data_IF_489210809199
#
_entry.id   IF_489210809199
#
_cell.length_a   1.000
_cell.length_b   1.000
_cell.length_c   1.000
_cell.angle_alpha   90.00
_cell.angle_beta   90.00
_cell.angle_gamma   90.00
#
_symmetry.space_group_name_H-M   'P 1'
#
loop_
_entity.id
_entity.type
_entity.pdbx_description
1 polymer ?
#
# COMPACT_ATOMS: atom_id res chain seq x y z
N UNK A 1 25.73 -30.21 -20.35
CA UNK A 1 24.39 -30.79 -19.39
C UNK A 1 24.37 -30.14 -17.93
N UNK A 2 23.79 -29.27 -17.63
CA UNK A 2 23.28 -28.50 -16.95
C UNK A 2 22.04 -29.53 -16.47
N UNK A 3 22.62 -30.42 -15.11
CA UNK A 3 21.35 -30.97 -13.96
C UNK A 3 20.50 -29.49 -13.94
N UNK A 4 19.02 -29.32 -14.05
CA UNK A 4 17.82 -28.05 -13.18
C UNK A 4 17.52 -29.30 -12.15
N UNK A 5 17.76 -29.60 -11.20
CA UNK A 5 17.08 -29.85 -10.09
C UNK A 5 16.21 -28.62 -9.90
N UNK A 6 14.55 -28.72 -10.24
CA UNK A 6 13.55 -28.10 -9.71
C UNK A 6 13.27 -28.71 -8.46
N UNK A 7 14.13 -27.36 -7.48
CA UNK A 7 13.50 -27.51 -5.85
C UNK A 7 12.05 -26.95 -6.05
N UNK A 8 11.55 -27.39 -5.91
CA UNK A 8 9.56 -27.09 -5.12
C UNK A 8 9.89 -26.62 -3.77
N UNK A 9 11.00 -25.37 -3.34
CA UNK A 9 11.17 -24.86 -2.26
C UNK A 9 9.66 -24.03 -1.81
N UNK A 10 8.88 -24.55 -1.26
CA UNK A 10 8.10 -23.90 -0.52
C UNK A 10 8.45 -22.41 -0.24
N UNK A 11 7.40 -21.67 -0.73
CA UNK A 11 8.13 -19.82 -0.32
C UNK A 11 8.39 -19.72 1.44
N UNK A 12 9.25 -19.60 1.87
CA UNK A 12 9.71 -19.48 3.13
C UNK A 12 9.08 -17.86 3.76
N UNK A 13 8.04 -18.35 4.48
CA UNK A 13 7.56 -16.74 5.32
C UNK A 13 8.19 -16.37 6.58
N UNK A 14 8.20 -14.83 6.41
CA UNK A 14 9.16 -14.01 7.45
C UNK A 14 8.20 -14.32 8.40
N UNK A 15 8.51 -14.72 9.82
CA UNK A 15 7.32 -14.21 10.94
C UNK A 15 7.55 -12.63 11.38
N UNK A 16 6.97 -12.38 11.99
CA UNK A 16 6.42 -10.89 12.33
C UNK A 16 7.05 -11.18 13.51
N UNK A 17 7.24 -11.71 13.97
CA UNK A 17 8.19 -11.88 15.25
C UNK A 17 9.45 -11.27 15.06
N UNK A 18 9.87 -12.10 14.09
CA UNK A 18 11.16 -12.07 13.68
C UNK A 18 11.93 -10.68 13.47
N UNK A 19 10.63 -10.16 12.43
CA UNK A 19 10.63 -8.86 12.07
C UNK A 19 10.53 -7.81 12.82
N UNK A 20 10.09 -7.42 13.58
CA UNK A 20 9.67 -6.86 14.71
C UNK A 20 11.19 -7.00 15.57
N UNK A 21 11.91 -7.91 15.86
CA UNK A 21 13.44 -8.02 16.81
C UNK A 21 14.49 -7.44 15.80
N UNK A 22 14.36 -7.24 14.43
CA UNK A 22 14.79 -6.43 13.36
C UNK A 22 14.85 -5.51 12.79
N UNK A 23 13.94 -4.74 13.60
CA UNK A 23 13.41 -3.61 12.73
C UNK A 23 12.64 -2.55 13.73
N UNK A 24 11.68 -3.01 14.75
CA UNK A 24 11.26 -2.27 16.20
C UNK A 24 12.42 -1.47 16.93
N UNK A 25 12.83 -0.20 16.98
CA UNK A 25 13.03 0.89 17.85
C UNK A 25 12.28 1.97 18.02
N UNK A 26 12.62 2.87 18.86
CA UNK A 26 12.35 3.80 19.44
C UNK A 26 11.36 4.92 18.12
N UNK A 27 12.30 4.64 16.76
CA UNK A 27 11.57 5.65 16.21
C UNK A 27 11.03 4.69 14.44
N UNK A 28 10.60 3.73 14.81
CA UNK A 28 10.07 2.73 13.71
C UNK A 28 8.55 2.75 14.86
N UNK A 29 7.87 2.07 13.72
CA UNK A 29 6.34 1.37 14.00
C UNK A 29 6.32 0.18 13.27
N UNK A 30 5.86 -1.10 13.34
CA UNK A 30 5.99 -1.92 12.40
C UNK A 30 3.90 -2.40 12.30
N UNK A 31 4.03 -2.30 10.46
CA UNK A 31 2.74 -2.60 10.26
C UNK A 31 2.36 -3.54 8.94
N UNK A 32 1.50 -3.47 8.50
CA UNK A 32 0.99 -4.75 7.37
C UNK A 32 -0.09 -4.04 6.78
N UNK A 33 0.10 -4.24 5.02
CA UNK A 33 -0.96 -3.90 4.41
C UNK A 33 -1.98 -5.07 4.13
N UNK A 34 -3.35 -4.62 3.44
CA UNK A 34 -4.10 -5.59 3.45
C UNK A 34 -5.57 -5.27 2.20
N UNK A 35 -6.05 -6.75 2.10
CA UNK A 35 -6.95 -6.27 0.91
C UNK A 35 -7.75 -7.44 1.17
N UNK A 36 -8.59 -7.57 0.10
CA UNK A 36 -9.53 -8.59 0.05
C UNK A 36 -8.68 -10.13 0.06
N UNK A 37 -7.49 -10.30 -0.30
CA UNK A 37 -6.52 -11.53 -0.66
C UNK A 37 -6.37 -11.97 0.62
N UNK A 38 -6.42 -11.42 1.59
CA UNK A 38 -5.42 -11.87 3.12
C UNK A 38 -7.32 -12.66 3.52
N UNK A 39 -8.52 -12.34 2.98
CA UNK A 39 -10.07 -12.36 3.42
C UNK A 39 -10.47 -11.87 5.12
N UNK A 40 -11.01 -12.96 5.63
CA UNK A 40 -10.86 -12.39 6.92
C UNK A 40 -9.84 -12.40 7.41
N UNK A 41 -9.64 -11.23 8.29
CA UNK A 41 -8.33 -11.16 9.57
C UNK A 41 -9.20 -10.76 11.32
N UNK A 42 -8.24 -11.66 11.57
CA UNK A 42 -8.68 -11.66 13.29
C UNK A 42 -7.91 -10.17 13.75
N UNK A 43 -8.14 -9.18 13.86
CA UNK A 43 -7.48 -8.37 14.60
C UNK A 43 -7.05 -7.82 15.66
N UNK A 44 -7.78 -8.57 17.00
CA UNK A 44 -7.45 -9.12 18.00
C UNK A 44 -5.75 -9.80 18.07
N UNK A 45 -5.36 -10.61 17.22
CA UNK A 45 -4.60 -11.70 17.21
C UNK A 45 -3.58 -10.53 16.52
N UNK A 46 -4.08 -9.86 15.41
CA UNK A 46 -2.91 -8.73 14.56
C UNK A 46 -2.67 -8.08 15.60
N UNK A 47 -3.29 -7.34 16.14
CA UNK A 47 -2.87 -6.69 17.42
C UNK A 47 -1.70 -7.47 18.72
N UNK A 48 -2.21 -8.12 19.12
CA UNK A 48 -1.43 -9.28 19.71
C UNK A 48 -0.09 -9.58 19.31
N UNK A 49 0.28 -9.54 18.36
CA UNK A 49 1.31 -10.15 17.32
C UNK A 49 2.37 -9.15 17.21
N UNK A 50 1.55 -7.44 17.97
CA UNK A 50 2.29 -6.74 18.05
C UNK A 50 2.73 -5.49 16.55
N UNK A 51 1.86 -5.68 15.83
CA UNK A 51 1.11 -5.26 14.63
C UNK A 51 0.78 -3.58 14.85
N UNK A 52 1.04 -2.11 14.46
CA UNK A 52 1.18 -0.83 15.10
C UNK A 52 0.29 -0.05 14.27
N UNK A 53 0.31 -0.86 12.71
CA UNK A 53 -0.63 -0.02 12.12
C UNK A 53 -0.71 -0.74 10.67
N UNK A 54 -2.03 -0.54 10.19
CA UNK A 54 -2.32 -1.12 8.83
C UNK A 54 -3.01 -0.31 7.72
N UNK A 55 -2.65 -0.77 6.35
CA UNK A 55 -2.92 0.00 5.64
C UNK A 55 -3.82 -0.41 4.56
N UNK A 56 -5.27 0.03 4.47
CA UNK A 56 -6.28 -1.27 4.22
C UNK A 56 -6.80 -0.08 2.72
N UNK A 57 -7.03 -1.49 1.93
CA UNK A 57 -7.16 -1.39 0.02
C UNK A 57 -8.73 -0.51 0.66
N UNK A 58 -8.93 0.45 0.07
CA UNK A 58 -10.53 1.13 0.05
C UNK A 58 -11.06 0.82 -1.24
N UNK A 59 -10.05 0.03 -2.76
CA UNK A 59 -10.93 -0.29 -3.55
C UNK A 59 -9.97 -0.19 -4.83
N UNK A 60 -10.29 -0.21 -6.14
CA UNK A 60 -9.23 -0.69 -7.34
C UNK A 60 -10.27 -0.18 -8.22
N UNK A 61 -9.86 0.50 -9.32
CA UNK A 61 -10.10 0.93 -10.49
C UNK A 61 -9.59 -0.23 -12.18
N UNK A 62 -11.02 -0.21 -13.16
CA UNK A 62 -10.28 -1.01 -13.87
C UNK A 62 -10.23 -0.28 -15.01
N UNK A 63 -9.27 -0.77 -16.25
CA UNK A 63 -8.91 -0.16 -17.03
C UNK A 63 -9.65 0.21 -18.42
N UNK A 64 -10.96 -0.81 -18.59
CA UNK A 64 -11.27 -0.67 -19.58
C UNK A 64 -12.54 0.22 -19.41
N UNK A 65 -13.88 -0.07 -18.29
CA UNK A 65 -14.75 0.68 -18.07
C UNK A 65 -14.82 1.36 -17.17
N UNK A 66 -13.76 1.58 -15.81
CA UNK A 66 -13.27 2.55 -15.24
C UNK A 66 -14.88 2.21 -13.99
N UNK A 67 -15.10 0.97 -13.91
CA UNK A 67 -15.60 0.38 -12.95
C UNK A 67 -14.97 0.60 -10.79
N UNK A 68 -15.36 1.24 -10.71
CA UNK A 68 -14.87 1.48 -9.41
C UNK A 68 -15.15 0.44 -8.58
N UNK A 69 -14.40 -0.76 -7.71
CA UNK A 69 -14.96 -1.40 -6.82
C UNK A 69 -14.00 -1.07 -5.55
N UNK A 70 -15.34 -1.03 -4.60
CA UNK A 70 -15.41 -0.88 -2.57
C UNK A 70 -14.56 -2.38 -2.89
N UNK A 71 -12.91 -2.26 -2.16
CA UNK A 71 -12.54 -3.98 -1.38
C UNK A 71 -13.80 -4.91 -0.72
N UNK A 72 -14.04 -5.84 -0.56
CA UNK A 72 -14.87 -6.37 -0.62
C UNK A 72 -14.65 -6.25 1.39
N UNK A 73 -13.50 -6.21 1.76
CA UNK A 73 -13.27 -6.61 3.08
C UNK A 73 -12.77 -5.33 3.79
N UNK A 74 -13.36 -4.14 2.54
CA UNK A 74 -12.83 -2.64 3.48
C UNK A 74 -12.79 -2.39 4.62
N UNK A 75 -14.62 -1.82 4.99
CA UNK A 75 -15.38 -1.63 6.23
C UNK A 75 -14.68 -2.25 7.14
N UNK A 76 -14.89 -3.71 6.94
CA UNK A 76 -14.71 -4.70 7.96
C UNK A 76 -12.78 -4.44 8.78
N UNK A 77 -12.24 -4.66 7.97
CA UNK A 77 -11.01 -4.22 7.99
C UNK A 77 -10.55 -2.59 8.56
N UNK A 78 -11.28 -2.08 8.20
CA UNK A 78 -11.27 -0.52 8.75
C UNK A 78 -11.69 -0.15 10.17
N UNK A 79 -12.96 -0.72 10.37
CA UNK A 79 -13.47 -1.02 11.63
C UNK A 79 -12.89 -1.72 12.65
N UNK A 80 -12.31 -2.86 12.06
CA UNK A 80 -11.55 -4.19 12.75
C UNK A 80 -10.22 -3.35 13.52
N UNK A 81 -9.14 -2.84 12.40
CA UNK A 81 -7.69 -2.36 12.97
C UNK A 81 -8.24 -1.35 14.07
N UNK A 82 -9.06 -0.03 14.16
CA UNK A 82 -9.37 0.94 14.71
C UNK A 82 -10.12 0.56 15.74
N UNK A 83 -10.54 -0.63 16.05
CA UNK A 83 -11.16 -1.26 17.36
C UNK A 83 -9.87 -1.78 18.16
N UNK A 84 -8.55 -1.72 17.77
CA UNK A 84 -7.92 -2.57 18.22
C UNK A 84 -6.67 -1.09 18.42
N UNK A 85 -7.39 -0.49 18.27
CA UNK A 85 -6.53 0.71 18.34
C UNK A 85 -5.28 0.94 17.18
N UNK A 86 -5.07 0.45 16.43
CA UNK A 86 -4.17 0.51 15.30
C UNK A 86 -4.11 1.97 14.35
N UNK A 87 -3.10 2.70 14.23
CA UNK A 87 -3.14 3.09 13.45
C UNK A 87 -3.60 2.80 12.09
N UNK A 88 -3.86 3.79 11.23
CA UNK A 88 -5.01 3.06 10.06
C UNK A 88 -4.27 4.40 8.98
N UNK A 89 -3.90 3.67 7.62
CA UNK A 89 -4.40 3.97 6.16
C UNK A 89 -5.30 3.44 5.23
N UNK A 90 -5.35 4.18 3.81
CA UNK A 90 -5.85 3.33 2.67
C UNK A 90 -5.04 3.63 1.74
N UNK A 91 -5.45 2.54 0.80
CA UNK A 91 -4.77 2.70 -0.17
C UNK A 91 -5.82 2.43 -1.62
N UNK A 92 -5.33 2.81 -3.08
CA UNK A 92 -6.27 2.86 -3.82
C UNK A 92 -5.57 2.03 -5.07
N UNK A 93 -5.57 1.12 -5.87
CA UNK A 93 -5.33 0.76 -6.64
C UNK A 93 -5.46 1.03 -7.75
N UNK A 94 -4.89 1.80 -8.41
CA UNK A 94 -5.69 2.61 -9.72
C UNK A 94 -5.02 2.50 -11.00
N UNK A 95 -5.90 2.15 -12.05
CA UNK A 95 -5.21 1.75 -13.32
C UNK A 95 -5.77 3.02 -14.59
N UNK A 96 -6.31 4.36 -13.48
CA UNK A 96 -6.55 5.30 -14.16
C UNK A 96 -5.05 5.89 -15.46
N UNK A 97 -5.67 6.42 -16.51
CA UNK A 97 -4.71 6.77 -17.52
C UNK A 97 -4.93 8.50 -17.84
N UNK A 98 -6.44 9.06 -17.27
CA UNK A 98 -6.60 10.25 -17.45
C UNK A 98 -6.64 10.83 -16.25
N UNK A 99 -6.95 12.28 -16.34
CA UNK A 99 -6.88 13.48 -15.23
C UNK A 99 -8.91 13.21 -15.24
N UNK A 100 -9.82 12.62 -16.03
CA UNK A 100 -11.12 12.67 -15.58
C UNK A 100 -11.23 11.08 -14.59
N UNK A 101 -10.37 10.30 -15.02
CA UNK A 101 -10.03 9.03 -14.29
C UNK A 101 -9.85 9.34 -12.80
N UNK A 102 -8.76 10.06 -12.54
CA UNK A 102 -8.26 10.24 -11.23
C UNK A 102 -9.87 10.96 -10.44
N UNK A 103 -10.45 12.32 -11.05
CA UNK A 103 -10.97 13.05 -10.59
C UNK A 103 -12.50 11.74 -9.89
N UNK A 104 -12.63 10.83 -10.67
CA UNK A 104 -13.97 9.92 -10.51
C UNK A 104 -13.43 9.25 -9.37
N UNK A 105 -12.08 8.83 -9.07
CA UNK A 105 -11.21 7.88 -8.09
C UNK A 105 -11.55 8.73 -7.10
N UNK A 106 -11.14 10.01 -7.17
CA UNK A 106 -10.88 10.46 -5.73
C UNK A 106 -12.34 11.09 -5.13
N UNK A 107 -12.88 10.97 -6.47
CA UNK A 107 -14.74 11.70 -5.03
C UNK A 107 -14.99 10.13 -4.85
N UNK A 108 -14.98 8.79 -5.16
CA UNK A 108 -15.33 7.53 -4.70
C UNK A 108 -14.66 7.41 -3.67
N UNK A 109 -13.18 7.21 -3.20
CA UNK A 109 -12.22 7.52 -2.41
C UNK A 109 -13.33 8.02 -1.10
N UNK A 110 -13.52 9.54 -1.40
CA UNK A 110 -13.95 10.87 -0.15
C UNK A 110 -15.23 10.37 0.30
N UNK A 111 -16.50 9.76 -1.06
CA UNK A 111 -17.40 9.28 -0.95
C UNK A 111 -17.77 7.93 0.00
N UNK A 112 -16.70 6.92 0.05
CA UNK A 112 -16.51 5.39 0.72
C UNK A 112 -16.23 5.90 2.74
N UNK A 113 -15.16 6.77 2.51
CA UNK A 113 -14.58 7.37 3.51
C UNK A 113 -15.47 8.22 4.32
N UNK A 114 -16.07 8.93 3.86
CA UNK A 114 -17.09 9.85 4.70
C UNK A 114 -17.02 10.25 5.68
N UNK A 115 -15.73 10.87 5.86
CA UNK A 115 -14.88 12.06 6.81
C UNK A 115 -14.57 11.20 7.82
N UNK A 116 -14.14 10.09 7.69
CA UNK A 116 -13.58 8.75 8.38
C UNK A 116 -12.05 9.21 8.93
N UNK A 117 -11.23 9.63 9.71
CA UNK A 117 -10.24 9.82 10.09
C UNK A 117 -9.46 9.18 10.15
N UNK A 118 -8.36 9.18 9.34
CA UNK A 118 -6.94 8.49 9.29
C UNK A 118 -6.06 8.88 9.64
N UNK A 119 -5.02 8.05 10.07
CA UNK A 119 -3.54 8.40 10.54
C UNK A 119 -2.43 8.86 9.36
N UNK A 120 -2.71 7.96 8.69
CA UNK A 120 -1.36 7.43 7.83
C UNK A 120 -1.90 8.11 6.63
N UNK A 121 -3.47 8.88 6.06
CA UNK A 121 -3.66 9.30 5.00
C UNK A 121 -3.99 7.82 3.34
N UNK A 122 -4.13 8.66 2.66
CA UNK A 122 -4.73 7.76 1.16
C UNK A 122 -3.52 8.18 0.68
N UNK A 123 -3.24 6.40 -0.08
CA UNK A 123 -1.71 6.16 -0.63
C UNK A 123 -2.92 6.10 -2.32
N UNK A 124 -1.78 6.64 -3.19
CA UNK A 124 -2.15 6.51 -5.13
C UNK A 124 -0.93 5.15 -5.08
N UNK A 125 -1.55 4.10 -5.14
CA UNK A 125 -0.92 3.23 -5.63
C UNK A 125 -1.28 3.05 -7.06
N UNK A 126 -0.28 2.95 -8.22
CA UNK A 126 -0.08 2.81 -9.66
C UNK A 126 1.05 1.96 -10.43
N UNK A 127 -0.02 0.28 -10.49
CA UNK A 127 1.43 0.07 -10.80
C UNK A 127 0.91 -0.77 -12.36
N UNK A 128 0.73 -0.45 -13.39
CA UNK A 128 -0.01 -0.79 -14.62
C UNK A 128 1.23 -0.91 -15.69
N UNK A 129 2.85 -1.53 -15.48
CA UNK A 129 3.77 -0.80 -16.09
C UNK A 129 3.52 -2.15 -17.40
N UNK A 130 3.33 -3.28 -17.12
CA UNK A 130 3.12 -4.04 -18.30
C UNK A 130 2.35 -3.49 -19.45
N UNK A 131 1.51 -2.47 -18.99
CA UNK A 131 0.59 -1.63 -20.50
C UNK A 131 0.69 -0.42 -20.50
N UNK A 132 1.88 0.26 -19.89
CA UNK A 132 1.97 1.99 -19.58
C UNK A 132 2.34 2.09 -21.26
N UNK A 133 2.95 1.66 -22.18
CA UNK A 133 2.78 2.08 -23.66
C UNK A 133 1.46 2.18 -24.42
N UNK A 134 0.35 1.08 -23.98
CA UNK A 134 -0.43 1.31 -24.56
C UNK A 134 -1.70 2.17 -24.49
N UNK A 135 -1.38 2.90 -23.21
CA UNK A 135 -2.22 4.11 -22.71
C UNK A 135 -1.75 5.41 -22.79
N UNK A 136 -0.54 5.52 -24.16
CA UNK A 136 -0.02 6.80 -24.56
C UNK A 136 0.47 7.98 -23.36
N UNK A 137 0.27 7.78 -22.42
CA UNK A 137 1.11 8.75 -21.53
C UNK A 137 2.38 8.63 -20.97
N UNK A 138 2.99 9.88 -20.43
CA UNK A 138 4.21 10.10 -20.03
C UNK A 138 4.52 9.74 -18.91
N UNK A 139 5.55 9.61 -18.28
CA UNK A 139 5.88 9.65 -16.77
C UNK A 139 5.44 11.77 -16.21
N UNK A 140 5.55 12.45 -16.82
CA UNK A 140 5.02 13.86 -16.62
C UNK A 140 3.03 13.70 -16.39
N UNK A 141 2.41 12.76 -17.23
CA UNK A 141 1.37 12.74 -17.11
C UNK A 141 0.83 11.99 -15.97
N UNK A 142 1.50 10.76 -15.40
CA UNK A 142 1.78 10.30 -14.41
C UNK A 142 1.86 10.87 -13.02
N UNK A 143 2.88 11.87 -13.16
CA UNK A 143 2.95 12.46 -11.98
C UNK A 143 1.94 13.37 -11.43
N UNK A 144 1.05 14.23 -12.86
CA UNK A 144 0.35 15.01 -13.04
C UNK A 144 -1.33 14.22 -12.52
N UNK A 145 -1.04 13.40 -12.79
CA UNK A 145 -2.09 12.10 -12.06
C UNK A 145 -2.52 12.41 -10.43
N UNK A 146 -0.70 11.83 -10.40
CA UNK A 146 -0.58 11.66 -8.65
C UNK A 146 -0.90 13.49 -8.14
N UNK A 147 -0.94 14.66 -8.69
CA UNK A 147 -0.56 15.84 -8.26
C UNK A 147 -2.22 15.89 -7.95
N UNK A 148 -3.38 16.01 -8.77
CA UNK A 148 -4.63 15.81 -9.08
C UNK A 148 -5.31 15.28 -7.88
N UNK A 149 -4.90 13.53 -8.10
CA UNK A 149 -5.70 12.96 -6.79
C UNK A 149 -5.03 13.47 -5.36
N UNK A 150 -4.17 14.02 -5.06
CA UNK A 150 -3.30 14.09 -3.63
C UNK A 150 -4.37 15.71 -3.59
N UNK A 151 -4.53 16.91 -4.49
CA UNK A 151 -4.85 17.99 -4.54
C UNK A 151 -6.58 17.73 -4.35
N UNK A 152 -7.16 17.05 -5.10
CA UNK A 152 -8.83 16.69 -4.85
C UNK A 152 -8.47 16.39 -2.77
N UNK A 153 -7.88 14.91 -2.68
CA UNK A 153 -8.16 14.53 -1.36
C UNK A 153 -8.14 15.29 -0.64
N UNK A 154 -6.82 16.42 -0.74
CA UNK A 154 -6.43 17.24 0.06
C UNK A 154 -8.31 18.06 0.43
N UNK A 155 -8.30 19.09 -0.12
CA UNK A 155 -9.61 19.47 -0.07
C UNK A 155 -10.94 18.66 0.65
N UNK A 156 -10.74 17.35 0.60
CA UNK A 156 -11.51 16.45 1.43
C UNK A 156 -10.69 16.15 2.92
N UNK A 157 -9.77 16.82 3.29
CA UNK A 157 -9.21 16.63 4.46
C UNK A 157 -8.30 15.75 4.89
N UNK A 158 -7.89 14.59 3.52
CA UNK A 158 -6.93 13.93 3.64
C UNK A 158 -5.41 13.81 3.48
N UNK A 159 -4.45 13.53 3.87
CA UNK A 159 -2.96 13.68 3.42
C UNK A 159 -2.82 12.82 2.15
N UNK A 160 -1.90 12.35 1.57
CA UNK A 160 -1.87 12.13 0.48
C UNK A 160 -0.44 11.02 0.66
N UNK A 161 -0.04 10.17 0.43
CA UNK A 161 1.37 9.20 -0.18
C UNK A 161 1.55 8.65 -1.59
N UNK A 162 2.51 8.64 -2.04
CA UNK A 162 2.61 7.52 -3.57
C UNK A 162 3.43 6.47 -2.72
N UNK A 163 2.93 5.22 -3.47
CA UNK A 163 3.26 4.00 -3.31
C UNK A 163 4.23 3.59 -4.62
N UNK A 164 5.27 2.89 -4.16
CA UNK A 164 6.17 2.47 -5.62
C UNK A 164 7.03 1.49 -5.36
N UNK A 165 7.77 0.68 -6.61
CA UNK A 165 8.85 0.23 -6.09
C UNK A 165 9.98 0.77 -6.05
N UNK A 166 11.38 0.32 -5.83
CA UNK A 166 12.38 1.36 -5.70
C UNK A 166 12.51 1.62 -6.70
N UNK A 167 12.54 0.76 -8.18
CA UNK A 167 13.20 0.76 -9.34
C UNK A 167 12.17 1.98 -9.91
N UNK A 168 10.88 1.81 -10.00
CA UNK A 168 9.83 2.94 -10.17
C UNK A 168 10.30 4.70 -9.34
N UNK A 169 10.21 4.20 -8.72
CA UNK A 169 10.74 5.39 -7.35
C UNK A 169 11.46 5.89 -8.05
N UNK A 170 13.05 5.89 -8.42
CA UNK A 170 14.37 6.19 -8.77
C UNK A 170 13.67 6.82 -10.29
N UNK A 171 13.11 6.31 -11.21
CA UNK A 171 13.19 6.10 -12.78
C UNK A 171 12.20 7.10 -13.37
N UNK A 172 11.18 6.96 -12.30
CA UNK A 172 9.78 7.33 -13.37
C UNK A 172 8.96 8.74 -12.16
N UNK A 173 8.86 7.94 -11.00
CA UNK A 173 7.79 9.29 -10.17
C UNK A 173 8.87 10.50 -9.99
N UNK A 174 8.48 11.51 -9.98
CA UNK A 174 9.22 12.70 -9.33
C UNK A 174 8.47 12.68 -7.46
N UNK A 175 9.57 12.26 -6.55
CA UNK A 175 9.31 11.62 -5.07
C UNK A 175 9.56 12.99 -4.30
N UNK A 176 9.64 14.29 -5.08
CA UNK A 176 9.84 15.90 -4.09
C UNK A 176 8.68 16.40 -3.78
N UNK A 177 8.91 16.35 -2.52
CA UNK A 177 7.63 16.86 -1.69
C UNK A 177 6.19 16.23 -1.98
N UNK A 178 6.57 14.59 -1.78
CA UNK A 178 5.27 13.53 -1.61
C UNK A 178 5.93 12.83 -0.46
N UNK A 179 5.04 12.49 0.66
CA UNK A 179 4.83 11.20 1.34
C UNK A 179 5.29 10.30 0.48
N UNK A 180 6.47 9.17 0.92
CA UNK A 180 6.41 8.02 0.24
C UNK A 180 6.10 6.90 0.62
N UNK A 181 5.59 5.94 -0.19
CA UNK A 181 5.90 4.55 0.39
C UNK A 181 6.31 3.42 -0.23
N UNK A 182 7.71 3.12 -0.07
CA UNK A 182 8.45 2.63 -0.70
C UNK A 182 8.43 0.95 -0.32
N UNK A 183 8.39 0.21 -1.80
CA UNK A 183 8.46 -0.99 -1.86
C UNK A 183 9.50 -1.85 -2.20
N UNK A 184 10.33 -2.75 -1.27
CA UNK A 184 11.83 -2.84 -2.00
C UNK A 184 12.02 -3.53 -0.67
N UNK A 185 11.70 -5.46 -1.52
CA UNK A 185 11.66 -6.25 -0.54
C UNK A 185 13.05 -6.88 -0.16
N UNK A 186 13.66 -6.61 0.94
CA UNK A 186 15.25 -6.58 1.09
C UNK A 186 15.12 -6.99 2.89
N UNK A 187 16.08 -7.29 2.96
CA UNK A 187 16.51 -6.87 4.69
C UNK A 187 17.36 -5.83 5.07
N UNK A 188 17.60 -5.33 4.09
CA UNK A 188 18.21 -3.58 4.54
C UNK A 188 18.12 -2.84 3.09
N UNK A 189 17.26 -1.49 3.21
CA UNK A 189 16.79 -0.18 1.98
C UNK A 189 18.21 0.14 1.19
N UNK A 190 18.80 0.18 0.46
CA UNK A 190 19.35 1.21 -0.29
C UNK A 190 18.81 2.50 -1.11
N UNK A 191 17.34 2.65 -0.61
CA UNK A 191 16.73 4.09 -1.43
C UNK A 191 17.46 5.18 -0.93
N UNK A 192 17.89 6.08 -1.66
CA UNK A 192 18.80 7.05 -1.04
C UNK A 192 17.66 8.66 -1.05
N UNK A 193 16.41 8.45 -1.53
CA UNK A 193 15.66 9.54 -1.20
C UNK A 193 14.55 9.50 0.03
N UNK A 194 14.05 10.53 0.33
CA UNK A 194 12.91 10.60 1.64
C UNK A 194 12.03 9.21 0.96
N UNK A 195 11.66 8.41 2.22
CA UNK A 195 10.23 7.82 2.36
C UNK A 195 9.69 8.09 3.80
N UNK A 196 8.55 7.19 3.90
CA UNK A 196 7.86 7.65 5.46
C UNK A 196 7.87 6.08 5.19
N UNK A 197 7.17 5.09 4.78
CA UNK A 197 7.12 3.87 5.22
C UNK A 197 8.04 2.89 3.99
N UNK A 198 8.44 1.99 4.50
CA UNK A 198 9.18 0.72 3.49
C UNK A 198 8.59 -0.47 3.58
N UNK A 199 7.51 -0.99 2.77
CA UNK A 199 7.25 -2.17 2.65
C UNK A 199 8.56 -2.92 2.14
N UNK A 200 9.22 -4.19 3.32
CA UNK A 200 10.17 -5.10 2.85
C UNK A 200 9.91 -6.34 2.63
N UNK A 201 8.69 -6.87 2.65
CA UNK A 201 8.26 -8.32 2.28
C UNK A 201 7.20 -8.18 1.93
N UNK A 202 6.88 -9.52 1.23
CA UNK A 202 5.32 -9.30 0.70
C UNK A 202 5.02 -11.33 1.34
N UNK A 203 5.50 -11.62 2.07
CA UNK A 203 5.92 -13.04 2.74
C UNK A 203 5.82 -13.20 3.90
N UNK A 204 5.21 -12.11 4.67
CA UNK A 204 4.83 -11.78 6.13
C UNK A 204 3.97 -12.91 6.98
N UNK A 205 4.52 -13.54 7.60
CA UNK A 205 3.53 -14.25 8.23
C UNK A 205 2.74 -13.81 10.00
N UNK A 206 1.86 -13.40 10.03
CA UNK A 206 0.94 -12.68 11.32
C UNK A 206 -0.22 -13.24 11.76
N UNK A 207 -0.26 -13.87 13.10
CA UNK A 207 -1.18 -14.12 13.59
C UNK A 207 -2.37 -13.43 13.22
N UNK A 208 -3.43 -14.09 13.45
CA UNK A 208 -4.71 -13.53 13.08
C UNK A 208 -5.13 -13.21 11.22
N UNK A 209 -4.12 -13.94 10.68
CA UNK A 209 -4.01 -13.53 9.18
C UNK A 209 -4.01 -15.15 8.12
N UNK A 210 -4.65 -15.33 7.49
CA UNK A 210 -4.59 -17.05 6.98
C UNK A 210 -3.70 -16.58 5.65
N UNK A 211 -2.41 -17.22 4.94
CA UNK A 211 -1.85 -16.52 3.92
C UNK A 211 -0.93 -15.73 4.52
N UNK A 212 0.04 -15.41 3.57
CA UNK A 212 1.23 -14.14 3.58
C UNK A 212 0.05 -13.02 3.47
N UNK A 213 1.21 -12.03 3.85
CA UNK A 213 1.03 -10.73 4.08
C UNK A 213 1.97 -9.65 3.94
N UNK A 214 1.75 -8.22 3.33
CA UNK A 214 2.75 -7.56 2.95
C UNK A 214 2.77 -6.85 4.61
N UNK A 215 4.70 -6.88 4.92
CA UNK A 215 5.21 -6.11 6.39
C UNK A 215 5.71 -4.79 5.97
N UNK A 216 5.74 -4.01 6.72
CA UNK A 216 5.99 -2.62 6.72
C UNK A 216 6.44 -1.93 7.55
N UNK A 217 7.78 -1.35 7.55
CA UNK A 217 8.17 -0.25 8.69
C UNK A 217 7.80 1.53 8.26
N UNK A 218 7.01 2.35 9.50
CA UNK A 218 6.97 3.30 9.34
C UNK A 218 7.71 4.06 10.13
N UNK A 219 8.75 4.91 9.44
CA UNK A 219 9.23 5.58 10.23
C UNK A 219 8.56 6.84 10.83
N UNK A 220 9.18 7.33 12.08
CA UNK A 220 8.75 8.68 12.92
C UNK A 220 9.23 9.75 12.85
#
# INVERSE_FOLDING_TARGET
FANSSNENSTPVGLNFSEAKDKYKNDNTMLGIDVSSFQGEVDWEKVKNAGVEFAIIRIGFGYTVNMDLVLDKYFKENLEGAKSQGLKVGVYFYTYANTIEEIEEQAKFISDNLNGEALDLGVTFDWENWNNFQDYQVSFYDLDNMYNNFSSLLKKSGYETMLYGSKFYLNNVWNTKNKNVWLAHYTNMTNYDKDYKIWQFSDKGIVDGINGFVDLDVLYK
#
